data_IF_903984504330
#
_entry.id   IF_903984504330
#
_cell.length_a   1.000
_cell.length_b   1.000
_cell.length_c   1.000
_cell.angle_alpha   90.00
_cell.angle_beta   90.00
_cell.angle_gamma   90.00
#
_symmetry.space_group_name_H-M   'P 1'
#
loop_
_entity.id
_entity.type
_entity.pdbx_description
1 polymer ?
#
# COMPACT_ATOMS: atom_id res chain seq x y z
N UNK A 1 14.87 40.11 39.58
CA UNK A 1 13.36 40.23 38.83
C UNK A 1 13.30 38.81 38.49
N UNK A 2 12.80 38.14 38.94
CA UNK A 2 12.89 36.38 38.45
C UNK A 2 11.40 36.58 38.41
N UNK A 3 11.01 36.02 37.17
CA UNK A 3 10.01 35.73 36.77
C UNK A 3 9.96 34.20 36.68
N UNK A 4 9.49 33.28 37.39
CA UNK A 4 9.05 31.82 37.33
C UNK A 4 7.43 31.92 36.72
N UNK A 5 7.60 31.20 35.16
CA UNK A 5 6.53 30.50 34.61
C UNK A 5 6.67 29.04 35.28
N UNK A 6 5.79 28.80 36.08
CA UNK A 6 5.04 27.74 36.08
C UNK A 6 3.85 27.11 35.07
N UNK A 7 4.21 26.44 34.37
CA UNK A 7 2.93 25.93 33.62
C UNK A 7 2.75 24.40 33.89
N UNK A 8 2.00 24.32 34.73
CA UNK A 8 1.73 22.91 35.10
C UNK A 8 0.74 22.62 34.37
N UNK A 9 0.99 21.88 33.02
CA UNK A 9 -0.48 21.04 32.35
C UNK A 9 0.10 19.86 32.50
N UNK A 10 -0.80 19.54 33.79
CA UNK A 10 -1.35 17.93 33.96
C UNK A 10 -2.35 17.25 32.53
N UNK A 11 -1.86 16.88 31.76
CA UNK A 11 -2.53 16.01 30.49
C UNK A 11 -3.33 14.76 31.34
N UNK A 12 -4.34 14.59 32.05
CA UNK A 12 -5.26 13.35 32.19
C UNK A 12 -4.99 12.43 30.24
N UNK A 13 -3.95 11.60 30.27
CA UNK A 13 -4.15 10.84 28.90
C UNK A 13 -3.52 9.30 29.43
N UNK A 14 -4.10 9.00 30.40
CA UNK A 14 -3.86 7.44 31.20
C UNK A 14 -4.49 6.36 30.75
N UNK A 15 -5.68 6.71 30.23
CA UNK A 15 -7.11 5.31 30.08
C UNK A 15 -7.52 4.92 29.05
N UNK A 16 -7.37 5.63 27.44
CA UNK A 16 -7.51 5.36 26.79
C UNK A 16 -6.33 4.78 26.01
N UNK A 17 -5.22 4.75 26.14
CA UNK A 17 -4.06 4.02 26.28
C UNK A 17 -4.22 2.42 26.59
N UNK A 18 -4.59 2.65 27.40
CA UNK A 18 -4.76 0.98 28.41
C UNK A 18 -6.05 0.28 27.25
N UNK A 19 -6.72 0.35 27.30
CA UNK A 19 -7.90 0.40 26.67
C UNK A 19 -7.92 -0.24 25.48
N UNK A 20 -6.89 0.28 24.85
CA UNK A 20 -6.32 0.12 22.86
C UNK A 20 -5.84 -0.59 22.78
N UNK A 21 -4.83 -0.82 23.54
CA UNK A 21 -4.01 -2.10 23.83
C UNK A 21 -4.39 -3.27 24.08
N UNK A 22 -5.13 -3.18 25.03
CA UNK A 22 -5.80 -4.57 25.17
C UNK A 22 -6.65 -5.05 24.08
N UNK A 23 -7.54 -4.49 22.73
CA UNK A 23 -7.82 -4.69 22.40
C UNK A 23 -7.12 -5.22 20.86
N UNK A 24 -6.32 -4.97 20.54
CA UNK A 24 -4.90 -5.41 19.67
C UNK A 24 -4.41 -6.69 20.35
N UNK A 25 -4.29 -6.75 21.42
CA UNK A 25 -3.70 -8.05 22.31
C UNK A 25 -5.01 -9.01 21.60
N UNK A 26 -6.01 -8.52 22.39
CA UNK A 26 -7.13 -9.60 22.21
C UNK A 26 -7.57 -10.20 20.52
N UNK A 27 -7.40 -9.00 19.77
CA UNK A 27 -6.65 -9.26 18.35
C UNK A 27 -6.27 -10.34 18.23
N UNK A 28 -4.86 -10.14 18.08
CA UNK A 28 -3.59 -11.10 18.04
C UNK A 28 -3.94 -12.21 18.92
N UNK A 29 -4.54 -12.44 20.07
CA UNK A 29 -4.22 -13.80 20.97
C UNK A 29 -5.42 -14.65 19.85
N UNK A 30 -6.34 -14.37 19.22
CA UNK A 30 -7.08 -14.99 18.25
C UNK A 30 -6.56 -16.10 16.96
N UNK A 31 -5.22 -15.52 17.20
CA UNK A 31 -4.22 -16.05 16.13
C UNK A 31 -3.09 -16.90 16.65
N UNK A 32 -2.15 -17.90 16.23
CA UNK A 32 -0.92 -17.87 16.26
C UNK A 32 0.27 -17.77 15.61
N UNK A 33 0.44 -16.73 16.84
CA UNK A 33 1.72 -15.32 16.52
C UNK A 33 3.25 -16.55 16.81
N UNK A 34 2.90 -17.25 16.91
CA UNK A 34 4.53 -18.12 17.16
C UNK A 34 4.79 -19.33 16.34
N UNK A 35 4.74 -18.50 15.30
CA UNK A 35 5.16 -19.44 14.00
C UNK A 35 6.79 -19.75 13.17
N UNK A 36 7.47 -20.91 13.25
CA UNK A 36 8.36 -20.89 12.23
C UNK A 36 8.69 -21.61 11.46
N UNK A 37 9.43 -21.44 10.56
CA UNK A 37 9.74 -21.45 9.22
C UNK A 37 9.49 -23.02 8.66
N UNK A 38 9.68 -23.51 9.22
CA UNK A 38 9.70 -25.29 9.16
C UNK A 38 7.90 -25.52 8.93
N UNK A 39 7.22 -25.08 9.86
CA UNK A 39 5.54 -25.32 9.45
C UNK A 39 5.05 -24.35 8.68
N UNK A 40 5.62 -23.51 8.34
CA UNK A 40 4.75 -22.30 7.49
C UNK A 40 5.43 -23.31 6.33
N UNK A 41 6.76 -23.72 6.05
CA UNK A 41 6.78 -24.09 4.37
C UNK A 41 6.06 -25.57 4.67
N UNK A 42 5.76 -26.21 5.58
CA UNK A 42 5.18 -27.65 5.59
C UNK A 42 3.48 -27.06 5.07
N UNK A 43 2.95 -26.23 5.86
CA UNK A 43 1.20 -25.76 5.28
C UNK A 43 2.08 -25.03 4.15
N UNK A 44 2.56 -24.42 3.35
CA UNK A 44 3.01 -23.96 2.21
C UNK A 44 2.85 -25.01 0.79
N UNK A 45 3.61 -26.42 1.57
CA UNK A 45 3.89 -27.04 0.45
C UNK A 45 2.30 -28.06 0.55
N UNK A 46 2.02 -28.39 1.28
CA UNK A 46 0.67 -28.85 1.63
C UNK A 46 -0.20 -28.22 0.50
N UNK A 47 -0.22 -26.81 0.87
CA UNK A 47 -1.51 -25.96 -0.11
C UNK A 47 -1.14 -26.08 -1.45
N UNK A 48 0.12 -26.08 -1.93
CA UNK A 48 0.37 -26.26 -3.24
C UNK A 48 -0.20 -27.36 -4.00
N UNK A 49 0.08 -28.34 -3.02
CA UNK A 49 -0.13 -29.78 -3.37
C UNK A 49 -1.70 -30.39 -3.37
N UNK A 50 -2.20 -29.37 -2.79
CA UNK A 50 -3.93 -29.55 -2.94
C UNK A 50 -4.29 -28.85 -4.01
N UNK A 51 -3.80 -27.46 -4.33
CA UNK A 51 -4.62 -26.17 -5.20
C UNK A 51 -3.93 -25.91 -6.39
N UNK A 52 -2.64 -26.62 -6.70
CA UNK A 52 -1.72 -26.16 -8.06
C UNK A 52 -2.60 -27.01 -9.30
N UNK A 53 -3.12 -27.99 -9.32
CA UNK A 53 -3.97 -28.47 -10.52
C UNK A 53 -5.16 -27.69 -10.87
N UNK A 54 -5.34 -27.25 -10.18
CA UNK A 54 -7.12 -26.84 -10.59
C UNK A 54 -6.60 -25.33 -10.69
N UNK A 55 -5.72 -24.71 -10.77
CA UNK A 55 -5.36 -23.08 -9.89
C UNK A 55 -4.04 -22.91 -11.23
N UNK A 56 -3.52 -23.67 -12.03
CA UNK A 56 -2.46 -24.16 -13.30
C UNK A 56 -3.43 -24.12 -14.59
N UNK A 57 -4.16 -23.36 -14.75
CA UNK A 57 -4.81 -23.21 -15.80
C UNK A 57 -4.95 -22.04 -17.01
N UNK A 58 -4.74 -22.31 -18.26
CA UNK A 58 -5.00 -20.90 -18.97
C UNK A 58 -5.83 -20.03 -18.43
N UNK A 59 -7.08 -20.42 -18.41
CA UNK A 59 -8.09 -19.43 -17.29
C UNK A 59 -7.82 -18.41 -16.60
N UNK A 60 -7.34 -19.31 -15.33
CA UNK A 60 -6.43 -18.45 -14.27
C UNK A 60 -5.26 -17.92 -14.61
N UNK A 61 -4.90 -18.34 -14.82
CA UNK A 61 -3.23 -17.59 -15.65
C UNK A 61 -4.00 -15.81 -16.22
N UNK A 62 -4.53 -16.36 -17.05
CA UNK A 62 -5.21 -14.86 -18.08
C UNK A 62 -5.97 -13.90 -16.63
N UNK A 63 -7.10 -14.40 -15.94
CA UNK A 63 -7.41 -13.87 -15.32
C UNK A 63 -6.59 -12.96 -13.74
N UNK A 64 -5.24 -14.22 -13.40
CA UNK A 64 -3.87 -13.80 -12.61
C UNK A 64 -3.31 -12.61 -13.72
N UNK A 65 -3.16 -12.53 -14.92
CA UNK A 65 -2.69 -11.26 -15.53
C UNK A 65 -3.68 -9.99 -15.19
N UNK A 66 -5.08 -10.29 -15.26
CA UNK A 66 -5.48 -8.96 -15.47
C UNK A 66 -6.06 -8.17 -13.95
N UNK A 67 -4.95 -8.88 -12.79
CA UNK A 67 -5.13 -8.86 -11.53
C UNK A 67 -3.52 -8.07 -10.85
N UNK A 68 -2.93 -7.78 -12.00
CA UNK A 68 -1.75 -7.11 -11.91
C UNK A 68 -1.66 -6.02 -11.87
N UNK A 69 -0.90 -5.47 -10.90
CA UNK A 69 -0.55 -3.67 -10.60
C UNK A 69 1.12 -3.98 -11.78
N UNK A 70 0.98 -3.46 -12.48
CA UNK A 70 1.92 -2.88 -13.63
C UNK A 70 2.64 -1.63 -13.04
N UNK A 71 3.97 -2.38 -12.15
CA UNK A 71 4.67 -1.62 -11.42
C UNK A 71 5.80 -1.12 -12.20
N UNK A 72 6.36 0.18 -12.01
CA UNK A 72 7.37 1.10 -12.25
C UNK A 72 8.00 1.94 -10.43
N UNK A 73 9.23 1.61 -10.08
CA UNK A 73 9.07 2.02 -8.82
C UNK A 73 11.05 2.21 -8.84
N UNK A 74 11.39 2.81 -9.81
CA UNK A 74 12.81 2.99 -9.73
C UNK A 74 12.97 4.26 -9.80
N UNK A 75 13.98 4.43 -9.02
CA UNK A 75 14.93 6.04 -8.65
C UNK A 75 15.06 6.72 -9.94
N UNK A 76 15.30 5.90 -11.44
CA UNK A 76 15.70 6.64 -12.60
C UNK A 76 14.22 6.64 -13.49
N UNK A 77 13.09 6.33 -12.71
CA UNK A 77 11.97 6.94 -13.65
C UNK A 77 11.91 8.52 -13.99
N UNK A 78 11.83 8.61 -15.18
CA UNK A 78 11.48 10.21 -15.61
C UNK A 78 10.32 10.02 -16.18
N UNK A 79 9.75 11.36 -16.21
CA UNK A 79 8.40 11.14 -17.29
C UNK A 79 8.49 10.66 -18.83
N UNK A 80 9.33 10.91 -19.68
CA UNK A 80 9.74 10.03 -20.91
C UNK A 80 9.74 8.67 -20.66
N UNK A 81 10.19 8.07 -19.43
CA UNK A 81 10.29 6.46 -18.98
C UNK A 81 9.08 6.20 -18.51
N UNK A 82 7.90 6.69 -17.89
CA UNK A 82 6.50 6.69 -17.66
C UNK A 82 5.42 6.52 -18.58
N UNK A 83 6.07 7.68 -19.39
CA UNK A 83 5.13 7.71 -20.54
C UNK A 83 5.30 6.51 -21.83
N UNK A 84 6.47 6.38 -21.47
CA UNK A 84 6.61 5.26 -22.65
C UNK A 84 5.92 3.72 -21.93
N UNK A 85 6.32 3.88 -20.84
CA UNK A 85 5.90 2.70 -20.13
C UNK A 85 3.96 2.27 -20.15
N UNK A 86 3.39 3.60 -20.15
CA UNK A 86 1.62 3.90 -20.46
C UNK A 86 1.41 3.55 -21.55
N UNK A 87 2.20 4.14 -22.61
CA UNK A 87 1.81 4.04 -23.86
C UNK A 87 1.73 2.11 -24.62
N UNK A 88 2.73 1.62 -24.05
CA UNK A 88 3.19 -0.16 -24.19
C UNK A 88 1.46 -1.03 -23.15
N UNK A 89 1.26 -0.01 -22.26
CA UNK A 89 -0.49 -0.72 -22.30
C UNK A 89 -1.16 -0.09 -22.88
N UNK A 90 -1.52 1.26 -23.25
CA UNK A 90 -2.08 1.23 -24.07
C UNK A 90 -2.67 0.33 -25.38
N UNK A 91 -1.32 0.17 -26.06
CA UNK A 91 -0.95 -1.01 -27.37
C UNK A 91 -1.38 -2.30 -26.97
N UNK A 92 -1.32 -2.88 -25.63
CA UNK A 92 -1.73 -3.75 -25.21
C UNK A 92 -3.11 -4.84 -25.94
N UNK A 93 -4.06 -3.96 -25.64
CA UNK A 93 -4.99 -4.56 -26.40
C UNK A 93 -4.88 -4.70 -27.94
N UNK A 94 -4.73 -3.86 -28.25
CA UNK A 94 -4.44 -4.05 -29.89
C UNK A 94 -3.48 -5.24 -30.78
N UNK A 95 -2.12 -5.43 -29.67
CA UNK A 95 -1.65 -6.96 -29.75
C UNK A 95 -1.95 -7.85 -29.24
N UNK A 96 -3.30 -8.46 -28.15
CA UNK A 96 -3.54 -8.87 -27.85
C UNK A 96 -4.76 -8.94 -27.44
N UNK A 97 -6.24 -9.03 -28.48
CA UNK A 97 -7.30 -9.18 -28.53
C UNK A 97 -8.44 -9.94 -27.14
N UNK A 98 -7.62 -10.85 -27.30
CA UNK A 98 -8.10 -12.16 -26.51
C UNK A 98 -7.86 -11.94 -24.66
N UNK A 99 -6.96 -10.84 -24.30
CA UNK A 99 -6.25 -10.78 -23.12
C UNK A 99 -6.81 -9.48 -22.56
N UNK A 100 -7.47 -9.64 -21.31
CA UNK A 100 -7.69 -8.47 -20.44
C UNK A 100 -6.68 -7.39 -20.33
N UNK A 101 -6.16 -6.57 -20.01
CA UNK A 101 -5.58 -5.36 -19.94
C UNK A 101 -5.31 -5.84 -18.34
N UNK A 102 -4.03 -5.20 -17.96
CA UNK A 102 -3.50 -5.29 -16.34
C UNK A 102 -4.50 -4.86 -16.09
N UNK A 103 -4.63 -4.69 -14.69
CA UNK A 103 -5.94 -3.82 -13.16
C UNK A 103 -5.03 -2.64 -12.89
N UNK A 104 -3.72 -2.43 -13.03
CA UNK A 104 -3.62 -0.28 -12.95
C UNK A 104 -1.88 -0.72 -13.47
N UNK A 105 -1.62 0.67 -12.90
CA UNK A 105 -0.62 0.88 -13.20
C UNK A 105 0.19 1.67 -12.12
N UNK A 106 1.19 1.59 -11.39
CA UNK A 106 1.44 1.32 -9.92
C UNK A 106 2.78 2.76 -10.43
N UNK A 107 3.06 3.97 -9.92
CA UNK A 107 4.32 4.62 -9.94
C UNK A 107 4.00 5.74 -8.84
N UNK A 108 4.99 5.97 -8.50
CA UNK A 108 5.80 7.20 -7.33
C UNK A 108 4.54 8.23 -7.65
N UNK A 109 3.71 9.26 -6.66
CA UNK A 109 2.68 9.77 -6.59
C UNK A 109 3.36 10.87 -7.71
N UNK A 110 4.42 11.77 -8.04
CA UNK A 110 4.95 12.80 -8.87
C UNK A 110 4.90 12.56 -10.40
N UNK A 111 4.58 11.17 -10.55
CA UNK A 111 4.54 10.56 -11.51
C UNK A 111 2.97 10.47 -11.98
N UNK A 112 1.84 10.45 -11.35
CA UNK A 112 0.40 10.13 -11.13
C UNK A 112 -0.29 11.12 -12.83
N UNK A 113 0.15 12.41 -13.12
CA UNK A 113 -0.21 13.39 -13.74
C UNK A 113 0.17 12.43 -14.61
N UNK A 114 1.13 12.59 -15.37
CA UNK A 114 1.89 11.69 -16.67
C UNK A 114 1.09 10.47 -17.40
N UNK A 115 1.23 9.47 -16.28
CA UNK A 115 0.28 8.18 -16.63
C UNK A 115 -1.25 8.61 -16.59
N UNK A 116 -1.87 9.70 -16.06
CA UNK A 116 -3.31 10.25 -16.34
C UNK A 116 -3.87 10.69 -17.74
N UNK A 117 -2.51 11.84 -18.06
CA UNK A 117 -2.18 12.38 -19.11
C UNK A 117 -2.03 11.11 -20.33
N UNK A 118 -1.65 10.25 -20.07
CA UNK A 118 -1.17 9.25 -21.64
C UNK A 118 -1.89 7.71 -21.89
N UNK A 119 -2.94 7.71 -20.46
CA UNK A 119 -3.37 6.58 -20.26
C UNK A 119 -4.63 6.63 -21.06
N UNK A 120 -4.76 5.99 -22.19
CA UNK A 120 -5.72 6.12 -22.92
C UNK A 120 -6.51 4.30 -22.94
N UNK A 121 -6.25 3.36 -22.60
CA UNK A 121 -6.66 2.08 -22.52
C UNK A 121 -7.77 1.66 -21.12
N UNK A 122 -8.75 1.59 -22.00
CA UNK A 122 -10.06 0.93 -20.46
C UNK A 122 -10.08 0.18 -19.16
N UNK A 123 -10.60 0.40 -18.28
CA UNK A 123 -10.76 -0.45 -17.25
C UNK A 123 -9.35 -0.90 -16.70
N UNK A 124 -8.15 0.11 -16.57
CA UNK A 124 -6.92 0.23 -16.11
C UNK A 124 -7.04 1.44 -14.77
N UNK A 125 -6.88 1.10 -13.91
CA UNK A 125 -6.49 2.17 -12.77
C UNK A 125 -5.05 2.82 -12.81
N UNK A 126 -4.91 4.11 -12.11
CA UNK A 126 -3.65 4.41 -11.64
C UNK A 126 -3.48 3.95 -10.19
N UNK A 127 -2.45 3.39 -9.86
CA UNK A 127 -2.59 3.21 -8.61
C UNK A 127 -0.81 3.82 -8.12
N UNK A 128 -0.95 4.56 -7.04
CA UNK A 128 0.23 5.11 -6.75
C UNK A 128 0.72 4.96 -5.25
N UNK A 129 2.22 4.67 -4.68
CA UNK A 129 2.31 4.16 -3.74
C UNK A 129 2.48 5.90 -3.22
N UNK A 130 2.41 5.45 -1.59
CA UNK A 130 2.47 6.53 -0.60
C UNK A 130 2.19 6.21 0.97
N UNK A 131 2.58 7.76 2.03
CA UNK A 131 2.70 6.99 3.10
C UNK A 131 4.50 7.28 3.81
N UNK A 132 5.05 8.00 2.06
CA UNK A 132 6.60 8.04 2.55
C UNK A 132 7.20 6.58 2.37
N UNK A 133 6.82 6.33 0.99
CA UNK A 133 7.19 5.08 0.74
C UNK A 133 8.66 4.99 -0.08
N UNK A 134 9.75 3.94 0.30
CA UNK A 134 8.94 2.68 0.62
C UNK A 134 9.32 2.56 1.94
N UNK A 135 10.33 3.10 3.28
CA UNK A 135 10.55 3.41 4.68
C UNK A 135 9.81 3.71 5.86
N UNK A 136 8.42 4.86 4.87
CA UNK A 136 7.61 5.48 6.07
C UNK A 136 7.97 6.11 7.22
N UNK A 137 9.09 6.45 6.88
CA UNK A 137 9.71 7.18 8.37
C UNK A 137 10.17 8.85 7.71
N UNK A 138 8.41 9.20 7.97
CA UNK A 138 8.13 10.68 8.06
C UNK A 138 7.48 11.35 8.63
N UNK A 139 6.49 12.44 8.95
CA UNK A 139 5.85 13.14 9.58
C UNK A 139 4.37 12.96 9.07
N UNK A 140 3.40 12.44 9.59
CA UNK A 140 1.97 12.08 8.83
C UNK A 140 1.35 13.07 8.06
N UNK A 141 1.52 14.41 8.76
CA UNK A 141 1.18 15.51 7.85
C UNK A 141 2.03 15.55 6.39
N UNK A 142 3.35 14.69 6.11
CA UNK A 142 3.62 14.86 4.70
C UNK A 142 2.64 13.76 4.44
N UNK A 143 2.96 12.71 4.50
CA UNK A 143 2.50 11.37 4.28
C UNK A 143 0.65 11.62 3.60
N UNK A 144 0.08 12.39 4.76
CA UNK A 144 -1.52 13.16 3.89
C UNK A 144 -1.10 13.84 3.00
N UNK A 145 -0.29 14.96 2.48
CA UNK A 145 -0.04 15.74 1.93
C UNK A 145 0.66 15.48 0.78
N UNK A 146 1.19 13.97 0.33
CA UNK A 146 1.49 12.86 -0.61
C UNK A 146 0.12 12.42 -0.90
N UNK A 147 -0.82 11.81 -0.05
CA UNK A 147 -1.76 10.97 -0.35
C UNK A 147 -2.67 11.98 -1.27
N UNK A 148 -3.28 13.24 -0.63
CA UNK A 148 -3.46 14.09 -1.48
C UNK A 148 -3.48 14.63 -2.58
N UNK A 149 -1.96 14.83 -2.64
CA UNK A 149 -0.96 15.23 -4.37
C UNK A 149 -1.51 13.85 -4.83
N UNK A 150 -1.67 13.39 -4.61
CA UNK A 150 -1.46 11.68 -6.00
C UNK A 150 -2.77 11.51 -6.35
N UNK A 151 -3.94 11.30 -5.56
CA UNK A 151 -5.17 11.55 -5.90
C UNK A 151 -5.46 12.42 -6.96
N UNK A 152 -5.27 14.27 -6.30
CA UNK A 152 -5.24 15.29 -7.25
C UNK A 152 -4.65 15.54 -8.64
N UNK A 153 -3.61 14.07 -8.95
CA UNK A 153 -2.81 14.27 -9.94
C UNK A 153 -3.26 13.13 -10.61
N UNK A 154 -4.39 12.75 -10.24
CA UNK A 154 -5.20 11.42 -10.70
C UNK A 154 -5.64 10.15 -10.60
N UNK A 155 -4.62 9.97 -9.54
CA UNK A 155 -4.74 8.44 -8.75
C UNK A 155 -6.30 7.87 -8.55
N UNK A 156 -6.48 6.86 -8.57
CA UNK A 156 -7.54 6.01 -8.66
C UNK A 156 -7.14 5.02 -7.27
N UNK A 157 -5.95 4.66 -7.11
CA UNK A 157 -5.57 3.88 -5.63
C UNK A 157 -4.39 4.17 -4.96
N UNK A 158 -4.45 4.29 -3.99
CA UNK A 158 -3.19 4.94 -3.10
C UNK A 158 -2.77 3.34 -2.20
N UNK A 159 -1.61 2.97 -2.38
CA UNK A 159 -0.75 2.28 -1.87
C UNK A 159 0.05 2.92 -0.53
N UNK A 160 -0.61 2.55 1.05
CA UNK A 160 0.09 3.34 1.67
C UNK A 160 0.87 2.23 2.27
N UNK A 161 2.56 1.95 2.74
CA UNK A 161 3.42 1.72 3.41
C UNK A 161 3.16 2.18 4.58
N UNK A 162 3.14 1.11 5.82
CA UNK A 162 2.74 1.11 6.91
C UNK A 162 3.96 1.40 8.01
N UNK A 163 4.03 2.02 8.84
CA UNK A 163 4.97 2.12 9.91
C UNK A 163 5.64 1.29 10.88
N UNK A 164 6.39 0.29 10.09
CA UNK A 164 7.05 -0.99 10.41
C UNK A 164 7.66 -1.14 11.72
N UNK A 165 8.38 0.40 11.60
CA UNK A 165 8.55 0.60 13.11
C UNK A 165 7.89 0.44 14.90
N UNK A 166 6.54 0.84 14.17
CA UNK A 166 5.26 1.16 15.49
C UNK A 166 4.86 0.33 15.55
N UNK A 167 4.64 -0.79 14.71
CA UNK A 167 3.96 -2.52 14.24
C UNK A 167 5.23 -3.29 15.00
N UNK A 168 6.43 -3.17 15.09
CA UNK A 168 7.69 -4.23 15.93
C UNK A 168 7.26 -3.79 17.32
N UNK A 169 7.11 -2.19 17.64
CA UNK A 169 7.06 -2.12 18.81
C UNK A 169 5.81 -2.19 19.56
N UNK A 170 4.82 -2.53 19.03
CA UNK A 170 3.55 -2.91 20.17
C UNK A 170 2.42 -1.85 19.64
N UNK A 171 3.20 -0.61 19.33
CA UNK A 171 1.90 1.00 18.89
C UNK A 171 1.07 0.35 17.62
N UNK A 172 0.41 -0.61 17.85
CA UNK A 172 -0.34 -0.87 17.04
C UNK A 172 -1.52 0.35 16.46
N UNK A 173 -1.73 1.28 17.71
CA UNK A 173 -2.85 2.68 18.03
C UNK A 173 -2.27 3.61 16.73
N UNK A 174 -1.03 3.84 17.31
CA UNK A 174 -0.58 4.89 16.54
C UNK A 174 -0.16 4.29 15.15
N UNK A 175 -0.28 2.95 14.95
CA UNK A 175 0.13 2.37 13.47
C UNK A 175 -1.49 2.48 12.78
N UNK A 176 -2.57 2.35 13.31
CA UNK A 176 -4.12 2.56 13.30
C UNK A 176 -4.17 4.34 12.72
N UNK A 177 -4.19 4.65 13.40
CA UNK A 177 -4.15 6.13 13.27
C UNK A 177 -3.35 6.99 12.63
N UNK A 178 -2.31 6.63 11.47
CA UNK A 178 -1.79 6.86 10.67
C UNK A 178 -2.65 6.43 9.60
N UNK A 179 -3.31 4.97 9.63
CA UNK A 179 -3.91 4.54 8.08
C UNK A 179 -5.00 5.33 7.82
N UNK A 180 -6.03 5.63 9.32
CA UNK A 180 -6.80 5.72 9.34
C UNK A 180 -6.85 7.57 9.07
N UNK A 181 -5.84 8.66 9.41
CA UNK A 181 -5.66 10.18 8.62
C UNK A 181 -5.26 9.74 7.28
N UNK A 182 -4.68 8.86 6.67
CA UNK A 182 -4.53 8.55 5.46
C UNK A 182 -6.11 8.11 4.14
N UNK A 183 -6.81 7.60 4.93
CA UNK A 183 -7.87 6.93 4.71
C UNK A 183 -9.05 7.75 4.72
N UNK A 184 -9.04 8.88 5.49
CA UNK A 184 -9.94 10.31 5.42
C UNK A 184 -9.42 11.15 4.29
N UNK A 185 -8.03 11.32 3.18
CA UNK A 185 -8.17 11.86 2.58
C UNK A 185 -8.91 11.60 1.46
#
# INVERSE_FOLDING_TARGET
>A
MEHNHDCSHSHEHGHEHEDAHDKYMEALAKYNTHLNDEDVKAKVTHFIEEHLAENNTPEVKKFLFHCIDLTTLKCTDSEESVMKFTEKVNDFVDKYPDLSNVAAICVYPNMAEIVNDTLEADNVNIACVSGGFPSSQTFIEVKVAETAMAIHSGADEIDIVISVGKFLTGDYEGMCDEIEELKAV
#
